data_IF_268971784125
#
_entry.id   IF_268971784125
#
_cell.length_a   1.000
_cell.length_b   1.000
_cell.length_c   1.000
_cell.angle_alpha   90.00
_cell.angle_beta   90.00
_cell.angle_gamma   90.00
#
_symmetry.space_group_name_H-M   'P 1'
#
loop_
_entity.id
_entity.type
_entity.pdbx_description
1 polymer ?
#
# COMPACT_ATOMS: atom_id res chain seq x y z
N UNK A 1 19.08 14.64 22.47
CA UNK A 1 19.29 15.12 20.66
C UNK A 1 17.79 14.62 20.31
N UNK A 2 17.15 15.81 19.48
CA UNK A 2 16.21 15.56 18.63
C UNK A 2 16.69 14.42 17.20
N UNK A 3 15.88 13.26 16.98
CA UNK A 3 16.47 12.29 15.94
C UNK A 3 15.89 13.31 14.50
N UNK A 4 16.78 13.26 13.57
CA UNK A 4 16.55 14.08 12.11
C UNK A 4 16.26 12.68 11.49
N UNK A 5 15.67 12.80 10.67
CA UNK A 5 15.35 11.90 9.50
C UNK A 5 14.99 12.32 7.67
N UNK A 6 15.37 11.79 7.07
CA UNK A 6 15.31 11.76 5.45
C UNK A 6 14.66 10.43 4.83
N UNK A 7 13.32 11.08 4.68
CA UNK A 7 12.14 10.18 4.08
C UNK A 7 12.47 10.29 2.46
N UNK A 8 12.80 9.65 1.69
CA UNK A 8 12.72 9.29 0.04
C UNK A 8 11.66 9.06 0.03
N UNK A 9 10.44 9.83 -0.37
CA UNK A 9 8.81 9.37 -0.75
C UNK A 9 9.08 9.12 -2.59
N UNK A 10 10.11 9.46 -2.68
CA UNK A 10 10.54 9.38 -4.35
C UNK A 10 9.29 10.35 -5.41
N UNK A 11 9.99 10.22 -6.39
CA UNK A 11 8.97 11.35 -7.54
C UNK A 11 7.77 11.03 -8.05
N UNK A 12 7.35 9.75 -7.54
CA UNK A 12 6.04 9.45 -8.73
C UNK A 12 4.35 10.14 -8.53
N UNK A 13 4.19 10.45 -7.21
CA UNK A 13 2.80 11.34 -6.32
C UNK A 13 3.60 12.05 -5.38
N UNK A 14 2.64 13.30 -5.17
CA UNK A 14 2.21 14.03 -3.71
C UNK A 14 1.88 13.32 -2.70
N UNK A 15 2.67 13.69 -1.57
CA UNK A 15 2.48 13.31 -0.12
C UNK A 15 1.58 14.42 0.58
N UNK A 16 0.16 14.24 0.85
CA UNK A 16 -0.32 12.42 0.50
C UNK A 16 -1.42 12.82 -0.71
N UNK A 17 -1.45 11.52 -1.54
CA UNK A 17 -1.50 11.79 -2.85
C UNK A 17 -3.17 11.97 -2.93
N UNK A 18 -3.58 12.71 -4.09
CA UNK A 18 -5.07 13.38 -3.98
C UNK A 18 -6.17 11.75 -4.24
N UNK A 19 -6.02 11.14 -4.72
CA UNK A 19 -6.71 10.11 -4.80
C UNK A 19 -6.10 8.92 -4.61
N UNK A 20 -5.07 8.29 -5.64
CA UNK A 20 -4.63 7.05 -5.36
C UNK A 20 -2.86 7.23 -5.34
N UNK A 21 -2.08 6.31 -4.20
CA UNK A 21 -0.83 6.01 -3.67
C UNK A 21 -0.88 5.60 -2.96
N UNK A 22 0.01 4.15 -2.65
CA UNK A 22 0.11 3.09 -2.11
C UNK A 22 1.08 3.68 -0.71
N UNK A 23 2.27 4.18 -1.04
CA UNK A 23 3.31 4.52 -0.59
C UNK A 23 3.28 5.83 0.41
N UNK A 24 3.17 6.88 -0.55
CA UNK A 24 2.19 8.04 -0.07
C UNK A 24 1.20 8.26 1.08
N UNK A 25 0.19 7.24 0.83
CA UNK A 25 -0.63 7.47 2.08
C UNK A 25 0.08 6.93 3.09
N UNK A 26 0.72 5.62 3.05
CA UNK A 26 1.43 5.20 4.58
C UNK A 26 2.23 6.40 4.88
N UNK A 27 3.15 7.39 4.18
CA UNK A 27 3.97 8.47 4.17
C UNK A 27 2.85 9.44 5.13
N UNK A 28 1.77 9.76 4.33
CA UNK A 28 0.79 10.68 4.96
C UNK A 28 0.48 10.34 6.48
N UNK A 29 0.44 8.97 6.63
CA UNK A 29 0.15 8.34 7.74
C UNK A 29 0.96 8.22 8.77
N UNK A 30 2.24 8.22 8.48
CA UNK A 30 3.45 7.63 9.39
C UNK A 30 4.00 8.86 9.86
N UNK A 31 4.19 10.16 8.81
CA UNK A 31 5.18 11.45 9.25
C UNK A 31 4.33 12.54 10.25
N UNK A 32 3.24 12.89 10.24
CA UNK A 32 2.28 13.38 11.50
C UNK A 32 2.97 12.25 12.83
N UNK A 33 2.56 11.36 12.90
CA UNK A 33 3.40 10.58 14.18
C UNK A 33 4.65 10.34 14.50
N UNK A 34 5.31 10.57 13.42
CA UNK A 34 6.85 10.89 14.03
C UNK A 34 7.03 12.29 14.45
N UNK A 35 6.08 13.02 14.12
CA UNK A 35 6.75 14.28 14.23
C UNK A 35 6.42 14.85 15.49
N UNK A 36 4.72 13.99 15.87
CA UNK A 36 4.35 14.24 17.46
C UNK A 36 5.01 13.79 18.30
N UNK A 37 6.35 13.05 18.38
CA UNK A 37 7.25 12.08 18.61
C UNK A 37 8.53 12.44 19.14
N UNK A 38 8.46 13.87 17.91
CA UNK A 38 9.42 14.38 18.34
C UNK A 38 10.79 14.39 17.37
N UNK A 39 10.14 14.03 16.04
CA UNK A 39 11.43 13.44 14.86
C UNK A 39 11.15 14.69 14.24
N UNK A 40 12.18 14.94 13.66
CA UNK A 40 12.55 16.44 12.45
C UNK A 40 12.69 15.48 11.41
N UNK A 41 11.51 15.77 10.03
CA UNK A 41 11.23 15.59 9.05
C UNK A 41 11.58 15.93 7.78
N UNK A 42 12.79 15.66 7.00
CA UNK A 42 13.44 16.25 5.95
C UNK A 42 12.42 15.19 4.63
N UNK A 43 11.50 15.60 4.13
CA UNK A 43 11.03 14.90 2.58
C UNK A 43 11.25 14.89 1.40
N UNK A 44 12.39 14.16 0.74
CA UNK A 44 12.11 14.23 -0.67
C UNK A 44 10.73 13.86 -1.67
N UNK A 45 10.37 14.56 -1.71
CA UNK A 45 9.12 14.66 -2.63
C UNK A 45 8.90 15.09 -3.98
N UNK A 46 8.04 15.52 -4.36
CA UNK A 46 7.36 16.83 -5.25
C UNK A 46 6.64 17.93 -4.63
N UNK A 47 7.14 19.24 -5.29
CA UNK A 47 6.28 20.30 -4.90
C UNK A 47 5.12 20.30 -4.02
N UNK A 48 4.19 20.06 -5.32
CA UNK A 48 2.75 19.47 -4.54
C UNK A 48 2.48 18.83 -3.33
N UNK A 49 3.51 18.24 -2.95
CA UNK A 49 3.16 17.75 -1.47
C UNK A 49 2.76 18.75 -0.02
N UNK A 50 1.30 18.16 0.00
CA UNK A 50 1.62 19.23 1.14
C UNK A 50 1.26 18.88 2.71
N UNK A 51 2.26 17.48 2.74
CA UNK A 51 2.70 17.45 4.04
C UNK A 51 3.19 18.19 4.64
N UNK A 52 2.90 18.63 5.98
CA UNK A 52 3.79 19.25 7.06
C UNK A 52 5.07 18.88 7.22
N UNK A 53 6.14 18.94 6.95
CA UNK A 53 7.52 18.52 7.20
C UNK A 53 8.11 20.07 7.76
N UNK A 54 9.64 19.84 8.31
CA UNK A 54 10.36 20.24 8.75
C UNK A 54 10.90 20.98 7.46
N UNK A 55 11.24 20.18 6.77
CA UNK A 55 12.27 20.72 5.55
C UNK A 55 11.47 19.71 4.42
N UNK A 56 11.51 20.90 3.13
CA UNK A 56 11.11 19.57 1.86
C UNK A 56 11.90 19.87 0.33
N UNK A 57 12.38 18.62 0.42
CA UNK A 57 13.45 19.09 -1.01
C UNK A 57 12.64 18.41 -2.22
N UNK A 58 12.83 18.96 -3.36
CA UNK A 58 11.83 18.22 -4.49
C UNK A 58 13.13 18.82 -6.05
N UNK A 59 13.20 17.70 -6.56
CA UNK A 59 13.66 17.61 -8.03
C UNK A 59 12.28 17.93 -8.90
N UNK A 60 11.47 18.21 -8.98
CA UNK A 60 10.49 18.33 -10.13
C UNK A 60 8.76 18.71 -9.33
N UNK A 61 7.95 19.93 -9.77
CA UNK A 61 7.08 20.54 -9.24
C UNK A 61 5.75 19.30 -9.19
N UNK A 62 5.45 18.98 -10.64
CA UNK A 62 4.40 18.16 -10.17
C UNK A 62 4.61 16.02 -10.29
N UNK A 63 4.12 15.12 -9.87
CA UNK A 63 4.12 13.96 -9.64
C UNK A 63 4.64 13.28 -10.66
N UNK A 64 5.46 12.73 -10.95
CA UNK A 64 6.06 11.72 -12.08
C UNK A 64 4.80 10.47 -12.66
N UNK A 65 4.33 10.11 -11.51
CA UNK A 65 3.60 8.94 -11.91
C UNK A 65 2.57 8.52 -13.23
N UNK A 66 2.30 9.35 -13.99
CA UNK A 66 1.70 9.33 -15.35
C UNK A 66 3.17 8.94 -16.48
N UNK A 67 4.15 8.81 -16.09
CA UNK A 67 5.14 8.92 -16.85
C UNK A 67 5.87 7.09 -16.69
N UNK A 68 5.26 6.49 -16.20
CA UNK A 68 6.03 5.65 -15.66
C UNK A 68 5.83 4.11 -16.29
N UNK A 69 4.66 4.63 -17.30
CA UNK A 69 4.63 3.69 -18.99
C UNK A 69 5.59 4.03 -19.90
N UNK A 70 6.24 5.03 -19.73
CA UNK A 70 7.27 5.03 -20.37
C UNK A 70 8.50 4.84 -21.17
N UNK A 71 9.41 5.25 -22.21
CA UNK A 71 10.73 4.61 -22.07
C UNK A 71 11.41 4.30 -21.39
N UNK A 72 11.88 3.09 -20.77
CA UNK A 72 12.87 2.84 -19.65
C UNK A 72 13.93 4.01 -19.56
N UNK A 73 14.62 4.42 -20.26
CA UNK A 73 15.38 5.22 -20.09
C UNK A 73 14.96 6.28 -19.81
N UNK A 74 13.93 7.34 -20.23
CA UNK A 74 13.18 8.00 -19.01
C UNK A 74 12.80 7.81 -18.00
N UNK A 75 12.38 6.69 -17.49
CA UNK A 75 11.76 6.30 -16.13
C UNK A 75 13.26 6.28 -15.21
N UNK A 76 14.10 5.36 -15.94
CA UNK A 76 15.51 5.75 -14.85
C UNK A 76 16.67 7.32 -14.82
N UNK A 77 15.90 8.10 -15.88
CA UNK A 77 15.90 9.54 -16.03
C UNK A 77 15.65 10.68 -14.64
N UNK A 78 14.18 10.26 -15.06
CA UNK A 78 13.16 10.78 -13.33
C UNK A 78 13.89 10.38 -11.94
N UNK A 79 14.07 9.39 -11.78
CA UNK A 79 14.58 8.36 -10.47
C UNK A 79 16.00 8.91 -10.41
N UNK A 80 16.75 9.16 -11.71
CA UNK A 80 18.28 9.56 -11.46
C UNK A 80 18.24 11.09 -10.73
N UNK A 81 17.63 11.80 -11.12
CA UNK A 81 17.25 13.18 -10.65
C UNK A 81 16.23 13.60 -9.73
N UNK A 82 16.12 12.52 -8.86
CA UNK A 82 15.27 12.47 -7.67
C UNK A 82 16.40 12.01 -7.04
N UNK A 83 17.16 11.46 -7.18
CA UNK A 83 18.26 11.16 -6.27
C UNK A 83 19.32 11.73 -6.09
N UNK A 84 19.43 12.68 -7.50
CA UNK A 84 20.62 13.71 -6.96
C UNK A 84 20.13 14.62 -5.63
N UNK A 85 18.82 14.96 -5.96
CA UNK A 85 18.19 15.50 -4.54
C UNK A 85 18.18 15.16 -3.45
N UNK A 86 18.36 13.82 -3.57
CA UNK A 86 18.66 13.28 -2.12
C UNK A 86 19.86 13.39 -1.75
N UNK A 87 20.47 13.15 -2.61
CA UNK A 87 22.00 13.57 -1.97
C UNK A 87 22.70 14.92 -2.30
N UNK A 88 22.06 15.71 -2.80
CA UNK A 88 22.39 17.55 -2.27
C UNK A 88 21.96 17.29 -1.18
N UNK A 89 20.74 17.17 -0.85
CA UNK A 89 20.38 17.27 0.65
C UNK A 89 21.12 16.36 1.91
N UNK A 90 21.85 15.19 1.37
CA UNK A 90 22.49 14.75 2.32
C UNK A 90 23.76 15.72 2.60
N UNK A 91 24.13 16.29 1.61
CA UNK A 91 25.24 17.07 1.41
C UNK A 91 25.32 18.42 2.36
N UNK A 92 23.89 19.26 2.16
CA UNK A 92 23.55 20.15 2.78
C UNK A 92 23.30 19.94 4.38
N UNK A 93 22.80 19.03 4.79
CA UNK A 93 22.16 18.72 5.97
C UNK A 93 22.85 17.55 6.67
N UNK A 94 24.16 17.95 6.94
CA UNK A 94 24.97 16.71 7.63
C UNK A 94 24.49 16.82 9.39
N UNK A 95 23.64 17.36 9.76
CA UNK A 95 22.51 16.81 10.86
C UNK A 95 21.77 15.83 10.79
N UNK A 96 21.23 15.76 9.59
CA UNK A 96 20.47 14.03 9.45
C UNK A 96 21.54 12.91 9.99
N UNK A 97 20.28 12.06 11.40
CA UNK A 97 20.72 10.96 11.39
C UNK A 97 21.05 9.61 10.63
N UNK A 98 19.47 9.81 10.05
CA UNK A 98 19.27 8.43 9.37
C UNK A 98 18.47 9.04 7.95
N UNK A 99 18.38 7.79 6.67
CA UNK A 99 17.44 8.01 6.18
C UNK A 99 16.62 6.82 5.88
N UNK A 100 15.32 7.07 5.82
CA UNK A 100 14.36 6.20 5.36
C UNK A 100 14.11 6.05 4.20
N UNK A 101 14.16 5.04 3.37
CA UNK A 101 13.94 5.00 2.16
C UNK A 101 12.59 4.06 1.43
N UNK A 102 11.68 4.99 0.68
CA UNK A 102 10.73 4.23 0.05
C UNK A 102 10.94 3.64 -1.82
N UNK A 103 11.77 4.37 -2.22
CA UNK A 103 12.15 4.25 -3.65
C UNK A 103 12.98 2.76 -3.88
N UNK A 104 12.13 1.83 -4.96
CA UNK A 104 12.33 0.45 -5.05
C UNK A 104 13.72 0.58 -5.70
N UNK A 105 14.10 -0.23 -5.54
CA UNK A 105 16.24 -0.58 -6.49
C UNK A 105 16.79 0.74 -6.31
N UNK A 106 15.71 2.09 -6.61
CA UNK A 106 17.01 2.84 -7.07
C UNK A 106 17.64 3.70 -5.73
N UNK A 107 16.69 3.50 -5.03
CA UNK A 107 16.97 4.07 -3.67
C UNK A 107 18.17 3.09 -3.11
N UNK A 108 17.97 1.99 -2.91
CA UNK A 108 19.50 1.65 -1.90
C UNK A 108 20.70 1.53 -2.98
N UNK A 109 20.32 1.09 -4.47
CA UNK A 109 21.23 1.22 -5.04
C UNK A 109 22.48 2.49 -4.88
N UNK A 110 21.75 3.74 -4.48
CA UNK A 110 22.49 4.80 -4.64
C UNK A 110 22.77 5.44 -3.50
N UNK A 111 22.05 4.72 -2.53
CA UNK A 111 22.33 5.21 -0.77
C UNK A 111 23.09 4.33 -0.50
N UNK A 112 23.55 2.76 -0.55
CA UNK A 112 24.28 1.91 -0.92
C UNK A 112 25.63 2.10 -0.86
N UNK A 113 25.79 2.82 -2.54
CA UNK A 113 26.97 3.17 -2.76
C UNK A 113 28.01 4.19 -1.92
N UNK A 114 27.52 4.59 -0.72
CA UNK A 114 28.04 6.20 -0.33
C UNK A 114 28.79 5.71 0.81
N UNK A 115 28.38 4.27 0.96
CA UNK A 115 29.14 3.40 2.26
C UNK A 115 29.05 4.67 3.82
N UNK A 116 30.11 4.33 4.33
CA UNK A 116 30.53 5.03 5.36
C UNK A 116 30.34 6.80 5.26
N UNK A 117 30.27 7.57 3.86
CA UNK A 117 30.18 8.93 3.80
C UNK A 117 28.10 9.34 3.73
N UNK A 118 27.44 8.75 4.06
CA UNK A 118 26.31 9.09 4.22
C UNK A 118 25.75 8.07 5.77
N UNK A 119 24.52 9.04 6.15
CA UNK A 119 23.60 7.92 7.10
C UNK A 119 22.97 7.07 6.86
N UNK A 120 23.25 6.25 7.90
CA UNK A 120 22.34 4.90 7.75
C UNK A 120 21.12 4.88 6.96
N UNK A 121 20.95 3.28 6.55
CA UNK A 121 19.61 3.59 5.39
C UNK A 121 18.58 2.54 6.25
N UNK A 122 17.42 3.00 6.08
CA UNK A 122 16.38 1.97 6.71
C UNK A 122 15.42 1.88 5.11
N UNK A 123 15.04 0.64 4.46
CA UNK A 123 14.67 0.72 3.24
C UNK A 123 13.03 0.10 3.87
N UNK A 124 11.84 0.55 3.66
CA UNK A 124 10.53 -0.36 3.82
C UNK A 124 10.41 -1.02 2.73
N UNK A 125 10.28 -2.15 2.42
CA UNK A 125 9.73 -3.03 1.18
C UNK A 125 8.49 -2.72 1.15
N UNK A 126 7.62 -2.37 0.20
CA UNK A 126 6.48 -2.07 -0.16
C UNK A 126 5.38 -2.85 -1.18
N UNK A 127 6.37 -4.03 -2.24
CA UNK A 127 6.25 -4.52 -3.35
C UNK A 127 7.13 -6.18 -2.93
N UNK A 128 6.52 -6.74 -4.21
CA UNK A 128 6.36 -8.39 -4.47
C UNK A 128 8.37 -8.18 -4.54
N UNK A 129 9.07 -8.87 -4.27
CA UNK A 129 10.23 -8.63 -4.05
C UNK A 129 10.56 -9.24 -5.28
N UNK A 130 9.93 -10.52 -5.85
CA UNK A 130 10.39 -11.26 -6.83
C UNK A 130 10.06 -10.79 -8.17
N UNK A 131 9.93 -9.20 -8.13
CA UNK A 131 10.07 -8.16 -9.44
C UNK A 131 11.12 -8.21 -10.02
N UNK A 132 11.97 -8.09 -8.82
CA UNK A 132 13.67 -7.44 -9.64
C UNK A 132 14.69 -8.81 -8.54
N UNK A 133 14.80 -9.94 -9.15
CA UNK A 133 15.06 -11.16 -8.28
C UNK A 133 16.64 -10.95 -8.50
N UNK A 134 17.43 -10.27 -8.90
CA UNK A 134 18.68 -10.09 -9.42
C UNK A 134 18.82 -8.99 -9.04
N UNK A 135 18.63 -8.18 -8.43
CA UNK A 135 18.78 -7.22 -7.68
C UNK A 135 19.08 -7.59 -5.95
N UNK A 136 17.74 -7.79 -5.55
CA UNK A 136 17.42 -8.66 -4.45
C UNK A 136 18.45 -9.40 -3.79
N UNK A 137 18.86 -10.23 -4.94
CA UNK A 137 19.71 -11.50 -5.10
C UNK A 137 21.21 -11.13 -5.06
N UNK A 138 21.55 -10.27 -5.20
CA UNK A 138 23.04 -9.76 -5.28
C UNK A 138 23.61 -8.23 -4.72
N UNK A 139 22.08 -7.56 -4.18
CA UNK A 139 22.77 -6.35 -3.36
C UNK A 139 23.75 -6.88 -1.88
N UNK A 140 24.35 -6.01 -1.85
CA UNK A 140 24.45 -6.09 -0.14
C UNK A 140 24.84 -4.48 0.41
N UNK A 141 24.24 -4.90 1.55
CA UNK A 141 23.65 -2.73 2.43
C UNK A 141 24.89 -2.88 2.87
N UNK A 142 26.33 -3.29 2.64
CA UNK A 142 27.21 -2.88 3.74
C UNK A 142 27.30 -3.07 5.21
N UNK A 143 26.01 -3.37 5.36
CA UNK A 143 26.16 -3.09 6.67
C UNK A 143 25.41 -1.79 7.48
N UNK A 144 25.32 -0.68 6.34
CA UNK A 144 24.88 0.36 6.66
C UNK A 144 23.11 0.65 5.78
N UNK A 145 22.78 -0.47 4.87
CA UNK A 145 21.35 -0.34 4.09
C UNK A 145 20.41 -1.73 5.40
N UNK A 146 19.21 -1.40 5.83
CA UNK A 146 18.89 -2.06 6.75
C UNK A 146 17.55 -2.35 5.90
N UNK A 147 16.56 -3.34 5.95
CA UNK A 147 15.62 -3.30 5.14
C UNK A 147 14.35 -3.64 6.51
N UNK A 148 13.12 -3.56 6.34
CA UNK A 148 12.20 -4.02 6.70
C UNK A 148 10.96 -4.58 5.42
N UNK A 149 10.01 -5.40 6.19
CA UNK A 149 9.07 -5.77 5.58
C UNK A 149 7.97 -4.58 6.17
N UNK A 150 6.58 -5.06 5.63
CA UNK A 150 5.00 -4.63 5.82
C UNK A 150 4.50 -5.32 6.50
N UNK A 151 4.81 -6.77 6.25
CA UNK A 151 4.51 -8.22 6.72
C UNK A 151 6.02 -9.24 7.17
N UNK A 152 5.33 -10.23 8.04
CA UNK A 152 6.58 -11.05 8.03
C UNK A 152 6.57 -12.13 6.62
N UNK A 153 4.87 -12.19 6.15
CA UNK A 153 4.81 -12.89 5.32
C UNK A 153 5.61 -12.68 3.55
N UNK A 154 5.46 -11.34 3.50
CA UNK A 154 6.69 -10.65 2.93
C UNK A 154 8.06 -10.96 3.05
N UNK A 155 8.56 -10.91 3.94
CA UNK A 155 10.12 -11.56 4.71
C UNK A 155 10.78 -12.55 3.84
N UNK A 156 9.11 -13.72 4.38
CA UNK A 156 9.71 -15.30 4.53
C UNK A 156 9.75 -15.82 3.01
N UNK A 157 9.38 -14.92 2.31
CA UNK A 157 9.11 -14.92 0.70
C UNK A 157 9.96 -14.15 0.05
N UNK A 158 11.22 -13.21 0.54
CA UNK A 158 12.11 -12.19 0.38
C UNK A 158 13.36 -13.28 -0.32
N UNK A 159 13.89 -12.76 -1.39
CA UNK A 159 15.46 -13.45 -1.26
C UNK A 159 16.36 -13.44 0.05
N UNK A 160 17.12 -14.17 -0.14
CA UNK A 160 18.18 -14.49 0.90
C UNK A 160 18.99 -13.06 1.48
N UNK A 161 19.44 -12.06 0.59
CA UNK A 161 19.99 -10.83 0.71
C UNK A 161 19.25 -10.00 2.03
N UNK A 162 18.05 -9.24 1.63
CA UNK A 162 17.45 -8.61 1.87
C UNK A 162 16.66 -9.40 3.37
N UNK A 163 16.34 -10.29 2.94
CA UNK A 163 16.06 -11.24 5.01
C UNK A 163 16.98 -11.07 5.20
N UNK A 164 18.21 -11.37 5.38
CA UNK A 164 19.28 -11.49 6.12
C UNK A 164 19.55 -10.01 6.40
N UNK A 165 19.46 -9.21 6.46
CA UNK A 165 19.44 -7.87 6.46
C UNK A 165 17.99 -6.76 6.97
N UNK A 166 17.02 -7.76 7.36
CA UNK A 166 16.20 -7.55 7.31
C UNK A 166 16.28 -6.94 9.30
N UNK A 167 15.85 -5.93 9.93
CA UNK A 167 14.97 -5.57 11.03
C UNK A 167 13.97 -6.32 11.76
N UNK A 168 13.24 -6.92 10.35
CA UNK A 168 11.93 -7.69 10.82
C UNK A 168 10.38 -6.63 10.14
N UNK A 169 9.49 -6.78 10.49
CA UNK A 169 8.20 -6.69 10.03
C UNK A 169 7.61 -4.64 10.68
N UNK A 170 6.95 -3.97 9.93
CA UNK A 170 6.33 -3.18 10.42
C UNK A 170 4.78 -3.20 9.81
N UNK A 171 3.69 -3.73 10.40
CA UNK A 171 2.81 -3.42 10.26
C UNK A 171 2.06 -2.11 9.63
N UNK A 172 1.63 -1.78 8.36
CA UNK A 172 1.06 -0.55 7.60
C UNK A 172 -0.03 -0.18 8.75
N UNK A 173 0.01 0.81 9.23
CA UNK A 173 -1.43 1.95 9.90
C UNK A 173 -2.07 2.86 9.50
N UNK A 174 -3.13 2.90 9.94
CA UNK A 174 -4.18 3.69 9.35
C UNK A 174 -5.03 4.97 10.20
N UNK A 175 -4.91 6.54 9.69
CA UNK A 175 -5.13 7.08 10.36
C UNK A 175 -6.96 6.82 11.24
N UNK A 176 -6.83 6.51 12.14
CA UNK A 176 -8.22 5.94 12.69
C UNK A 176 -9.34 7.50 12.87
N UNK A 177 -8.83 8.69 12.73
CA UNK A 177 -9.77 9.64 12.67
C UNK A 177 -10.69 9.78 11.45
N UNK A 178 -9.74 9.73 10.19
CA UNK A 178 -9.53 9.39 8.60
C UNK A 178 -11.65 8.05 8.68
N UNK A 179 -11.22 7.24 9.56
CA UNK A 179 -12.31 5.98 9.32
C UNK A 179 -12.98 6.01 10.41
N UNK A 180 -13.88 6.34 9.82
CA UNK A 180 -15.60 6.36 10.63
C UNK A 180 -15.95 5.04 10.88
N UNK A 181 -15.75 4.78 12.19
CA UNK A 181 -16.77 3.44 12.95
C UNK A 181 -18.10 3.36 12.50
N UNK A 182 -18.83 2.15 12.02
CA UNK A 182 -20.05 2.01 11.69
C UNK A 182 -20.28 0.50 12.05
N UNK A 183 -21.07 0.69 13.39
CA UNK A 183 -21.62 -0.58 13.94
C UNK A 183 -22.46 -1.10 13.26
N UNK A 184 -23.42 -0.38 12.44
CA UNK A 184 -24.37 -1.21 11.18
C UNK A 184 -24.01 -1.55 10.07
N UNK A 185 -24.10 -2.28 9.30
CA UNK A 185 -23.31 -2.83 8.42
C UNK A 185 -24.73 -2.52 7.24
N UNK A 186 -24.79 -2.46 6.15
CA UNK A 186 -25.59 -3.04 5.20
C UNK A 186 -25.87 -4.18 4.37
N UNK A 187 -26.19 -4.52 3.38
CA UNK A 187 -26.64 -5.70 2.76
C UNK A 187 -25.06 -6.26 1.45
N UNK A 188 -24.23 -4.62 1.24
CA UNK A 188 -23.84 -5.29 0.18
C UNK A 188 -22.73 -5.55 0.23
N UNK A 189 -21.98 -6.80 -0.04
CA UNK A 189 -20.51 -6.98 0.07
C UNK A 189 -19.72 -5.76 -1.20
N UNK A 190 -18.34 -5.99 -0.64
CA UNK A 190 -17.24 -4.66 -1.50
C UNK A 190 -15.65 -6.15 -1.29
N UNK A 191 -15.51 -5.31 -2.42
CA UNK A 191 -13.97 -5.40 -3.12
C UNK A 191 -13.88 -3.69 -3.27
N UNK A 192 -12.79 -3.39 -2.91
CA UNK A 192 -11.68 -2.47 -3.12
C UNK A 192 -10.49 -2.12 -3.40
N UNK A 193 -10.40 -1.23 -4.65
CA UNK A 193 -8.80 -1.82 -4.68
C UNK A 193 -8.15 -1.52 -6.43
N UNK A 194 -7.27 -1.95 -6.93
CA UNK A 194 -7.27 -2.21 -8.54
C UNK A 194 -7.68 -3.54 -8.83
N UNK A 195 -8.32 -3.27 -10.37
CA UNK A 195 -9.36 -4.46 -10.70
C UNK A 195 -8.15 -5.16 -11.47
N UNK A 196 -7.45 -6.25 -11.15
CA UNK A 196 -6.42 -6.84 -11.70
C UNK A 196 -6.79 -8.69 -11.42
N UNK A 197 -6.02 -9.46 -12.33
CA UNK A 197 -5.97 -11.03 -12.21
C UNK A 197 -5.93 -11.06 -10.68
N UNK A 198 -5.40 -10.91 -9.97
CA UNK A 198 -4.83 -10.77 -8.64
C UNK A 198 -5.32 -10.57 -7.31
N UNK A 199 -6.42 -9.83 -7.29
CA UNK A 199 -7.23 -9.08 -6.62
C UNK A 199 -8.36 -9.70 -6.56
N UNK A 200 -8.73 -10.83 -7.23
CA UNK A 200 -9.91 -11.57 -7.12
C UNK A 200 -11.72 -10.89 -7.37
N UNK A 201 -11.31 -9.81 -8.01
CA UNK A 201 -12.73 -9.20 -8.17
C UNK A 201 -13.52 -10.24 -8.65
N UNK A 202 -12.97 -11.01 -9.86
CA UNK A 202 -13.89 -11.88 -10.72
C UNK A 202 -14.56 -12.88 -10.07
N UNK A 203 -13.69 -13.85 -8.65
CA UNK A 203 -13.80 -14.79 -8.21
C UNK A 203 -15.26 -14.14 -7.07
N UNK A 204 -14.94 -13.17 -6.43
CA UNK A 204 -15.72 -12.34 -5.87
C UNK A 204 -17.32 -12.11 -6.51
N UNK A 205 -17.09 -11.68 -7.93
CA UNK A 205 -18.66 -11.42 -8.65
C UNK A 205 -19.16 -12.62 -9.18
N UNK A 206 -18.54 -13.63 -9.18
CA UNK A 206 -18.87 -15.30 -9.57
C UNK A 206 -19.55 -15.71 -8.70
N UNK A 207 -18.75 -15.36 -7.11
CA UNK A 207 -19.57 -16.21 -5.86
C UNK A 207 -20.98 -15.26 -5.84
N UNK A 208 -20.82 -14.06 -5.78
CA UNK A 208 -22.18 -13.11 -5.08
C UNK A 208 -22.91 -13.31 -6.31
N UNK A 209 -23.08 -13.62 -7.42
CA UNK A 209 -24.21 -13.89 -8.40
C UNK A 209 -24.37 -15.56 -8.08
N UNK A 210 -23.93 -16.27 -8.04
CA UNK A 210 -24.58 -17.66 -7.12
C UNK A 210 -24.84 -17.88 -6.22
N UNK A 211 -24.71 -17.19 -5.12
CA UNK A 211 -25.46 -16.83 -4.22
C UNK A 211 -26.27 -15.78 -3.94
N UNK A 212 -27.10 -14.90 -4.91
CA UNK A 212 -27.43 -14.13 -5.24
C UNK A 212 -27.34 -13.13 -4.20
N UNK A 213 -26.71 -12.57 -3.74
CA UNK A 213 -25.90 -11.62 -2.76
C UNK A 213 -25.44 -10.13 -3.29
N UNK A 214 -25.86 -8.89 -2.80
CA UNK A 214 -25.46 -7.63 -3.78
C UNK A 214 -23.85 -7.61 -3.61
N UNK A 215 -22.39 -7.16 -4.35
CA UNK A 215 -21.71 -6.97 -4.46
C UNK A 215 -21.27 -5.37 -5.43
N UNK A 216 -20.53 -4.40 -4.78
CA UNK A 216 -19.53 -3.65 -5.26
C UNK A 216 -18.65 -3.58 -5.28
N UNK A 217 -18.08 -3.36 -6.77
CA UNK A 217 -16.34 -3.42 -6.66
C UNK A 217 -16.06 -1.83 -6.84
N UNK A 218 -14.80 -1.08 -6.55
CA UNK A 218 -14.32 0.05 -6.54
C UNK A 218 -13.06 0.07 -6.83
N UNK A 219 -12.16 0.76 -7.51
CA UNK A 219 -10.98 1.23 -7.87
C UNK A 219 -11.07 1.37 -9.84
N UNK A 220 -9.85 1.57 -9.89
CA UNK A 220 -9.44 1.72 -11.45
C UNK A 220 -9.23 0.51 -12.01
N UNK A 221 -9.57 0.67 -13.30
CA UNK A 221 -9.15 -0.85 -14.44
C UNK A 221 -7.75 -0.08 -15.12
N UNK A 222 -6.96 -0.94 -15.22
CA UNK A 222 -5.39 0.02 -15.71
C UNK A 222 -5.24 1.53 -16.00
N UNK A 223 -5.50 2.33 -14.51
CA UNK A 223 -5.79 3.54 -14.24
C UNK A 223 -6.68 4.34 -14.77
N UNK A 224 -7.80 3.73 -15.36
CA UNK A 224 -8.93 4.27 -15.57
C UNK A 224 -10.40 4.45 -14.53
N UNK A 225 -10.53 5.66 -13.86
CA UNK A 225 -11.17 6.16 -12.74
C UNK A 225 -12.63 5.52 -13.00
N UNK A 226 -13.60 5.20 -14.28
CA UNK A 226 -14.60 4.96 -14.40
C UNK A 226 -15.17 4.08 -15.41
N UNK A 227 -16.56 3.52 -15.74
CA UNK A 227 -16.86 2.65 -16.10
C UNK A 227 -16.77 3.31 -17.39
N UNK A 228 -18.04 4.86 -17.36
CA UNK A 228 -17.91 5.57 -18.52
C UNK A 228 -16.70 6.08 -19.45
N UNK A 229 -15.88 6.69 -18.84
CA UNK A 229 -14.51 7.34 -19.27
C UNK A 229 -14.05 5.29 -19.85
N UNK A 230 -13.53 4.23 -19.27
CA UNK A 230 -12.73 2.90 -19.51
C UNK A 230 -13.81 2.56 -21.24
N UNK A 231 -15.14 2.50 -20.94
CA UNK A 231 -15.88 2.37 -22.54
C UNK A 231 -15.91 3.34 -23.23
N UNK A 232 -15.75 4.73 -23.10
CA UNK A 232 -15.52 5.95 -23.87
C UNK A 232 -14.15 5.66 -24.69
N UNK A 233 -12.97 5.48 -23.90
CA UNK A 233 -11.72 4.86 -24.43
C UNK A 233 -12.21 3.88 -25.15
N UNK A 234 -12.22 2.81 -25.09
CA UNK A 234 -12.73 1.24 -25.81
C UNK A 234 -13.42 1.95 -26.80
N UNK A 235 -14.27 2.92 -27.13
CA UNK A 235 -14.81 2.94 -28.28
C UNK A 235 -14.22 3.18 -29.39
N UNK A 236 -12.62 3.71 -29.12
CA UNK A 236 -11.65 4.44 -30.26
C UNK A 236 -10.83 3.55 -30.78
N UNK A 237 -10.78 2.51 -31.54
CA UNK A 237 -9.94 1.15 -31.93
C UNK A 237 -8.61 1.39 -32.00
N UNK A 238 -7.67 2.40 -31.71
CA UNK A 238 -6.77 2.77 -31.90
C UNK A 238 -5.96 3.36 -30.38
N UNK A 239 -6.94 3.34 -29.59
CA UNK A 239 -6.89 3.01 -27.65
C UNK A 239 -5.72 2.18 -27.36
N UNK A 240 -4.76 2.38 -26.81
CA UNK A 240 -3.79 1.78 -26.29
C UNK A 240 -4.07 1.03 -25.10
N UNK A 241 -5.58 1.35 -24.56
CA UNK A 241 -5.91 0.69 -23.26
C UNK A 241 -6.87 -1.23 -24.11
N UNK A 242 -6.67 -1.60 -25.26
CA UNK A 242 -6.88 -2.82 -25.62
C UNK A 242 -5.58 -3.33 -25.59
N UNK A 243 -4.74 -3.03 -25.29
CA UNK A 243 -3.56 -3.90 -25.09
C UNK A 243 -3.38 -4.76 -23.56
N UNK A 244 -3.66 -3.58 -22.38
CA UNK A 244 -3.87 -3.78 -21.58
C UNK A 244 -4.11 -5.59 -21.35
N UNK A 245 -3.37 -5.62 -20.13
CA UNK A 245 -4.12 -7.09 -19.28
C UNK A 245 -5.22 -7.01 -18.38
N UNK A 246 -5.60 -5.61 -17.84
CA UNK A 246 -6.09 -5.65 -16.50
C UNK A 246 -7.27 -4.90 -17.43
N UNK A 247 -7.52 -4.62 -18.91
CA UNK A 247 -8.70 -4.22 -19.48
C UNK A 247 -9.37 -5.32 -19.69
N UNK A 248 -8.49 -6.32 -20.19
CA UNK A 248 -8.66 -7.66 -21.21
C UNK A 248 -9.49 -8.40 -19.96
N UNK A 249 -8.51 -8.72 -18.75
CA UNK A 249 -9.46 -9.18 -17.37
C UNK A 249 -10.32 -8.72 -17.41
N UNK A 250 -10.88 -7.62 -17.04
CA UNK A 250 -12.09 -7.12 -16.49
C UNK A 250 -13.49 -7.44 -17.72
N UNK A 251 -13.04 -7.11 -18.53
CA UNK A 251 -13.95 -7.52 -20.05
C UNK A 251 -13.97 -8.82 -19.91
N UNK A 252 -13.55 -9.93 -19.86
CA UNK A 252 -13.32 -11.52 -19.83
C UNK A 252 -14.23 -12.22 -18.66
N UNK A 253 -13.33 -11.47 -17.48
CA UNK A 253 -13.56 -12.55 -16.29
C UNK A 253 -14.70 -11.66 -14.84
N UNK A 254 -14.69 -10.29 -15.13
CA UNK A 254 -15.35 -9.76 -14.21
C UNK A 254 -16.75 -9.15 -14.64
N UNK A 255 -16.75 -8.16 -15.93
CA UNK A 255 -18.20 -7.66 -16.33
C UNK A 255 -19.49 -8.69 -16.96
N UNK A 256 -18.85 -9.85 -17.44
CA UNK A 256 -19.72 -10.67 -17.61
C UNK A 256 -20.70 -11.00 -16.54
N UNK A 257 -20.31 -10.80 -15.48
CA UNK A 257 -21.37 -11.05 -13.72
C UNK A 257 -22.07 -9.64 -13.49
N UNK A 258 -21.86 -8.74 -13.96
CA UNK A 258 -22.25 -7.57 -13.35
C UNK A 258 -23.68 -7.73 -13.91
N UNK A 259 -25.27 -6.95 -13.37
CA UNK A 259 -26.17 -6.46 -13.89
C UNK A 259 -26.17 -5.15 -13.83
N UNK A 260 -25.26 -4.01 -13.11
CA UNK A 260 -25.69 -3.08 -12.94
C UNK A 260 -26.33 -2.63 -11.67
N UNK A 261 -27.29 -3.58 -11.36
CA UNK A 261 -27.92 -3.11 -10.28
C UNK A 261 -27.25 -3.99 -8.96
N UNK A 262 -27.13 -5.31 -8.75
CA UNK A 262 -27.06 -5.74 -7.56
C UNK A 262 -25.20 -6.76 -7.56
N UNK A 263 -24.77 -6.22 -8.82
CA UNK A 263 -22.71 -6.19 -8.65
C UNK A 263 -22.73 -5.48 -9.67
N UNK A 264 -22.19 -4.24 -9.28
CA UNK A 264 -21.34 -3.76 -10.02
C UNK A 264 -20.20 -2.86 -9.27
N UNK A 265 -19.45 -2.69 -10.56
CA UNK A 265 -17.99 -1.56 -10.65
C UNK A 265 -18.61 0.01 -10.58
N UNK A 266 -18.07 0.48 -9.92
CA UNK A 266 -18.41 1.83 -9.65
C UNK A 266 -17.22 2.70 -9.67
N UNK A 267 -16.29 2.53 -10.17
CA UNK A 267 -14.68 3.14 -10.56
C UNK A 267 -13.85 3.72 -9.19
N UNK A 268 -13.29 4.25 -8.94
CA UNK A 268 -12.30 5.38 -8.11
C UNK A 268 -13.10 5.55 -7.00
N UNK A 269 -13.36 5.36 -6.03
CA UNK A 269 -14.13 5.85 -4.95
C UNK A 269 -12.61 6.89 -3.83
N UNK A 270 -13.19 7.58 -3.56
CA UNK A 270 -11.96 8.55 -2.66
C UNK A 270 -12.42 9.31 -2.00
N UNK A 271 -11.71 9.35 -0.39
CA UNK A 271 -11.74 10.39 0.57
C UNK A 271 -13.28 9.75 1.59
N UNK A 272 -14.27 10.95 1.14
CA UNK A 272 -15.65 10.75 2.28
C UNK A 272 -16.43 9.45 1.29
N UNK A 273 -16.28 9.33 0.72
CA UNK A 273 -16.92 8.50 -0.44
C UNK A 273 -16.63 7.01 -0.25
N UNK A 274 -15.46 6.80 0.14
CA UNK A 274 -14.36 5.34 -0.11
C UNK A 274 -14.82 5.28 1.38
N UNK A 275 -14.70 6.02 2.94
CA UNK A 275 -15.10 5.54 3.69
C UNK A 275 -16.86 5.30 4.05
N UNK A 276 -17.73 5.91 3.18
CA UNK A 276 -19.16 5.59 3.56
C UNK A 276 -19.27 4.40 2.69
N UNK A 277 -18.42 4.14 1.78
CA UNK A 277 -19.12 2.52 1.17
C UNK A 277 -18.30 1.48 2.00
N UNK A 278 -16.88 1.60 2.34
CA UNK A 278 -16.01 0.92 3.50
C UNK A 278 -16.84 0.53 4.71
N UNK A 279 -17.52 1.59 5.56
CA UNK A 279 -17.98 1.55 6.71
C UNK A 279 -19.53 0.96 7.00
N UNK A 280 -20.11 0.85 5.04
CA UNK A 280 -21.79 0.47 5.35
C UNK A 280 -21.40 -0.98 4.69
N UNK A 281 -20.66 -1.68 3.98
CA UNK A 281 -20.09 -2.29 3.18
C UNK A 281 -20.64 -4.01 4.76
N UNK A 282 -21.13 -5.17 4.31
CA UNK A 282 -21.60 -6.10 4.91
C UNK A 282 -20.08 -6.95 5.65
N UNK A 283 -19.28 -6.50 4.52
CA UNK A 283 -17.83 -7.33 4.78
C UNK A 283 -17.06 -6.76 3.72
N UNK A 284 -15.92 -6.76 3.80
CA UNK A 284 -15.08 -6.42 2.50
C UNK A 284 -14.21 -7.85 2.28
N UNK A 285 -14.28 -8.34 0.76
CA UNK A 285 -13.99 -9.58 0.03
C UNK A 285 -12.38 -9.29 -0.17
N UNK A 286 -11.70 -9.86 -0.28
CA UNK A 286 -9.82 -10.06 -0.36
C UNK A 286 -9.81 -11.66 -0.47
N UNK A 287 -10.56 -12.53 -1.91
CA UNK A 287 -10.19 -13.72 -2.52
C UNK A 287 -8.80 -13.68 -3.62
N UNK A 288 -7.97 -13.26 -3.23
CA UNK A 288 -7.01 -12.83 -3.63
C UNK A 288 -6.01 -13.75 -3.66
N UNK A 289 -5.33 -14.03 -5.31
CA UNK A 289 -4.70 -14.85 -5.66
C UNK A 289 -2.98 -15.17 -5.73
N UNK A 290 -2.32 -14.09 -4.91
CA UNK A 290 -1.33 -14.00 -5.00
C UNK A 290 -1.05 -13.59 -3.41
N UNK A 291 0.15 -13.47 -3.04
CA UNK A 291 0.91 -13.19 -1.88
C UNK A 291 1.18 -11.36 -1.61
N UNK A 292 -0.02 -10.50 -0.89
CA UNK A 292 -0.19 -9.41 -0.90
C UNK A 292 1.07 -9.07 0.54
N UNK A 293 1.35 -7.90 0.06
CA UNK A 293 2.42 -7.76 0.85
C UNK A 293 2.02 -6.91 2.68
N UNK A 294 0.95 -5.98 2.20
CA UNK A 294 0.43 -5.12 3.42
C UNK A 294 -0.71 -5.32 3.13
N UNK A 295 -1.74 -5.34 2.60
CA UNK A 295 -2.74 -5.85 2.53
C UNK A 295 -3.62 -4.21 3.79
N UNK A 296 -3.60 -2.91 3.46
CA UNK A 296 -4.04 -1.82 3.51
C UNK A 296 -5.84 -1.79 3.78
N UNK A 297 -6.38 -2.10 2.59
CA UNK A 297 -7.52 -2.36 2.52
C UNK A 297 -8.38 -3.15 3.76
N UNK A 298 -7.64 -4.31 3.97
CA UNK A 298 -8.79 -5.03 5.15
C UNK A 298 -8.09 -4.23 6.39
N UNK A 299 -6.89 -3.50 6.57
CA UNK A 299 -6.61 -2.50 7.58
C UNK A 299 -8.07 -1.29 7.92
N UNK A 300 -8.16 -0.65 6.92
CA UNK A 300 -9.05 0.21 6.68
C UNK A 300 -10.37 -0.41 6.84
N UNK A 301 -10.87 -1.69 6.18
CA UNK A 301 -12.21 -2.14 6.49
C UNK A 301 -12.19 -2.41 8.22
N UNK A 302 -11.36 -2.74 8.72
CA UNK A 302 -11.27 -3.35 10.23
C UNK A 302 -11.32 -1.90 10.66
N UNK A 303 -10.73 -1.10 10.77
CA UNK A 303 -10.49 0.53 11.35
C UNK A 303 -12.32 1.04 10.95
N UNK A 304 -12.77 0.52 9.70
CA UNK A 304 -14.55 1.60 9.99
C UNK A 304 -15.45 0.33 10.58
N UNK A 305 -14.86 -0.79 11.30
CA UNK A 305 -15.64 -1.70 12.12
C UNK A 305 -16.05 -2.87 11.04
N UNK A 306 -15.47 -3.48 9.97
CA UNK A 306 -16.15 -4.16 8.88
C UNK A 306 -15.17 -5.19 8.73
N UNK A 307 -15.99 -6.05 9.34
CA UNK A 307 -15.21 -7.94 8.60
C UNK A 307 -14.84 -8.00 7.80
N UNK A 308 -13.57 -8.55 7.26
CA UNK A 308 -12.96 -9.00 6.53
C UNK A 308 -13.44 -10.65 6.19
N UNK A 309 -13.27 -11.22 4.70
CA UNK A 309 -13.81 -12.44 3.98
C UNK A 309 -12.10 -12.60 3.07
N UNK A 310 -11.08 -13.38 3.80
CA UNK A 310 -9.99 -13.33 3.17
C UNK A 310 -9.51 -15.08 2.16
N UNK A 311 -8.93 -15.12 1.84
CA UNK A 311 -7.72 -15.92 1.45
C UNK A 311 -6.75 -15.79 2.18
N UNK A 312 -6.69 -17.34 2.93
CA UNK A 312 -5.19 -17.33 3.65
C UNK A 312 -3.92 -17.16 3.15
N UNK A 313 -3.72 -15.76 2.17
CA UNK A 313 -2.36 -15.55 1.55
C UNK A 313 -1.64 -14.50 2.30
N UNK A 314 -0.48 -14.04 2.00
CA UNK A 314 0.44 -12.72 2.18
C UNK A 314 0.06 -12.69 3.59
N UNK A 315 -0.18 -10.92 3.77
CA UNK A 315 0.01 -10.42 4.81
C UNK A 315 -1.45 -10.89 5.70
N UNK A 316 -2.46 -11.44 4.85
CA UNK A 316 -4.14 -11.77 5.71
C UNK A 316 -3.93 -12.48 6.75
N UNK A 317 -3.08 -13.44 6.61
CA UNK A 317 -3.20 -14.17 8.58
C UNK A 317 -2.25 -13.39 8.73
N UNK A 318 -1.86 -12.36 8.78
CA UNK A 318 -1.62 -11.60 10.15
C UNK A 318 -1.97 -11.03 10.58
N UNK A 319 -3.04 -10.11 9.76
CA UNK A 319 -4.11 -9.26 10.31
C UNK A 319 -5.57 -9.74 10.57
N UNK A 320 -6.22 -11.06 9.98
CA UNK A 320 -7.50 -11.13 10.52
C UNK A 320 -7.12 -12.31 11.25
N UNK A 321 -7.89 -12.37 12.40
CA UNK A 321 -7.99 -13.33 13.36
C UNK A 321 -9.66 -13.97 12.89
N UNK A 322 -9.57 -15.23 12.76
CA UNK A 322 -10.37 -15.93 12.17
C UNK A 322 -11.81 -15.91 13.32
N UNK A 323 -12.30 -16.04 12.88
CA UNK A 323 -13.84 -15.63 13.65
C UNK A 323 -13.77 -14.48 14.77
N UNK A 324 -12.62 -13.59 14.57
CA UNK A 324 -13.38 -12.34 15.57
C UNK A 324 -13.15 -11.32 15.05
N UNK A 325 -12.39 -10.52 13.74
CA UNK A 325 -12.57 -9.84 12.88
C UNK A 325 -12.98 -9.95 11.75
N UNK A 326 -12.38 -11.02 10.92
CA UNK A 326 -13.09 -12.12 9.97
C UNK A 326 -12.94 -13.08 9.58
N UNK A 327 -12.85 -13.38 8.90
CA UNK A 327 -12.61 -15.26 8.29
C UNK A 327 -11.61 -14.91 7.00
N UNK A 328 -10.93 -16.27 7.47
CA UNK A 328 -9.63 -16.67 6.25
C UNK A 328 -9.81 -18.02 5.71
N UNK A 329 -10.00 -18.30 4.44
CA UNK A 329 -10.22 -19.41 3.39
C UNK A 329 -9.37 -19.88 2.90
N UNK A 330 -9.66 -21.24 2.79
CA UNK A 330 -7.92 -22.24 2.27
C UNK A 330 -9.03 -22.37 0.51
N UNK A 331 -9.90 -21.83 0.30
CA UNK A 331 -10.79 -22.50 -0.96
C UNK A 331 -11.93 -21.42 -1.28
N UNK A 332 -12.41 -21.56 -1.97
CA UNK A 332 -13.60 -20.84 -2.94
C UNK A 332 -14.88 -20.94 -2.30
N UNK A 333 -14.90 -22.50 -1.62
CA UNK A 333 -16.20 -23.12 -1.26
C UNK A 333 -16.04 -22.49 -0.02
N UNK A 334 -14.86 -22.69 0.45
CA UNK A 334 -15.39 -22.08 2.33
C UNK A 334 -14.98 -20.80 1.85
N UNK A 335 -14.68 -20.22 1.23
CA UNK A 335 -14.76 -18.79 1.42
C UNK A 335 -16.37 -18.26 1.05
N UNK A 336 -17.06 -18.62 0.03
CA UNK A 336 -18.56 -18.71 -0.20
C UNK A 336 -19.47 -18.87 0.77
N UNK A 337 -18.78 -20.01 1.94
CA UNK A 337 -19.27 -20.45 3.09
C UNK A 337 -19.77 -19.27 4.32
N UNK A 338 -18.13 -18.51 4.36
CA UNK A 338 -18.03 -17.88 5.43
C UNK A 338 -18.20 -16.60 4.80
N UNK A 339 -18.53 -16.23 3.66
CA UNK A 339 -18.79 -15.04 3.26
C UNK A 339 -20.76 -14.83 4.07
N UNK A 340 -21.80 -15.99 4.14
CA UNK A 340 -22.56 -16.07 4.85
C UNK A 340 -23.10 -15.82 6.36
N UNK A 341 -21.61 -16.16 6.55
CA UNK A 341 -21.32 -15.93 8.44
C UNK A 341 -20.83 -14.23 8.38
N UNK A 342 -20.66 -13.51 7.45
CA UNK A 342 -20.28 -12.37 7.91
C UNK A 342 -20.76 -11.05 8.72
N UNK A 343 -22.16 -11.46 9.12
CA UNK A 343 -23.09 -10.99 10.36
C UNK A 343 -22.52 -11.58 11.86
N UNK A 344 -21.92 -12.87 12.20
CA UNK A 344 -21.22 -12.96 13.41
C UNK A 344 -20.38 -11.96 14.04
N UNK A 345 -19.78 -11.25 13.31
CA UNK A 345 -18.28 -10.74 13.05
C UNK A 345 -18.88 -9.18 14.20
N UNK A 346 -18.74 -9.05 15.50
CA UNK A 346 -19.03 -7.80 16.13
C UNK A 346 -18.13 -6.25 15.62
N UNK A 347 -18.65 -5.88 14.59
CA UNK A 347 -18.43 -4.23 14.31
C UNK A 347 -16.86 -3.93 15.31
N UNK A 348 -17.72 -4.04 16.79
CA UNK A 348 -16.55 -3.46 17.45
C UNK A 348 -15.34 -4.40 17.81
N UNK A 349 -15.24 -5.37 17.31
CA UNK A 349 -13.74 -6.36 17.33
C UNK A 349 -12.74 -6.11 16.02
N UNK A 350 -13.34 -5.58 14.96
CA UNK A 350 -12.86 -5.47 13.77
C UNK A 350 -12.21 -3.75 14.18
N UNK A 351 -12.98 -2.89 14.60
CA UNK A 351 -12.22 -1.52 15.01
C UNK A 351 -11.30 -1.56 16.49
N UNK A 352 -11.71 -2.84 17.27
CA UNK A 352 -10.53 -3.25 18.24
C UNK A 352 -9.41 -3.54 18.03
N UNK A 353 -9.19 -4.84 17.09
CA UNK A 353 -8.04 -4.66 16.54
C UNK A 353 -7.38 -3.84 15.35
N UNK A 354 -8.01 -2.94 14.75
CA UNK A 354 -7.23 -2.10 13.98
C UNK A 354 -6.62 -0.77 14.84
N UNK A 355 -7.38 -0.19 15.66
CA UNK A 355 -6.96 0.19 16.97
C UNK A 355 -5.77 0.05 17.22
N UNK A 356 -5.67 -1.38 18.14
CA UNK A 356 -4.30 -1.73 19.22
C UNK A 356 -3.24 -2.49 17.80
N UNK A 357 -3.79 -2.78 16.81
CA UNK A 357 -2.59 -3.34 15.92
C UNK A 357 -1.82 -2.67 14.94
N UNK A 358 -3.09 -1.70 14.43
CA UNK A 358 -2.95 -0.84 13.03
C UNK A 358 -3.23 0.45 13.09
N UNK A 359 -3.28 1.15 14.06
CA UNK A 359 -3.24 2.05 14.19
C UNK A 359 -1.83 3.38 13.91
N UNK A 360 -1.81 4.52 13.21
CA UNK A 360 -0.74 5.05 12.64
C UNK A 360 0.16 5.18 14.00
N UNK A 361 0.19 5.77 15.24
CA UNK A 361 0.60 5.41 16.57
C UNK A 361 1.69 4.20 16.39
N UNK A 362 1.15 3.40 16.57
CA UNK A 362 1.15 1.48 16.50
C UNK A 362 2.50 1.79 15.21
N UNK A 363 2.45 2.13 13.92
CA UNK A 363 3.10 2.08 13.05
C UNK A 363 4.42 2.94 12.98
N UNK A 364 4.27 4.18 14.06
CA UNK A 364 4.98 4.72 14.12
C UNK A 364 5.95 4.36 15.06
N UNK A 365 5.85 3.79 16.48
CA UNK A 365 6.41 3.41 17.41
C UNK A 365 7.20 2.10 16.68
N UNK A 366 6.33 1.06 15.77
CA UNK A 366 7.39 0.54 15.07
C UNK A 366 8.72 0.90 14.62
N UNK A 367 8.55 2.09 13.64
CA UNK A 367 9.55 2.32 12.86
C UNK A 367 10.47 2.99 13.90
N UNK A 368 9.84 3.97 14.87
CA UNK A 368 11.02 4.17 16.20
C UNK A 368 11.68 3.39 16.59
N UNK A 369 11.38 2.47 16.92
CA UNK A 369 12.28 0.61 17.54
C UNK A 369 13.21 0.37 16.53
N UNK A 370 12.35 0.70 14.93
CA UNK A 370 13.76 0.28 13.69
C UNK A 370 14.87 1.13 13.81
N UNK A 371 14.26 2.28 13.34
CA UNK A 371 15.78 3.57 14.11
C UNK A 371 16.63 3.61 14.27
N UNK A 372 16.32 3.06 16.11
CA UNK A 372 17.11 2.95 17.21
C UNK A 372 18.28 2.11 17.14
N UNK A 373 17.66 0.96 16.46
CA UNK A 373 18.65 -0.34 16.10
C UNK A 373 18.91 -0.31 14.72
N UNK A 374 18.55 0.23 13.87
CA UNK A 374 19.86 1.01 13.11
C UNK A 374 20.78 1.89 13.56
N UNK A 375 20.48 2.93 14.09
CA UNK A 375 21.45 3.97 14.76
C UNK A 375 22.70 3.38 15.73
N UNK A 376 22.01 2.19 16.41
CA UNK A 376 22.82 1.53 17.65
C UNK A 376 23.87 0.15 16.64
N UNK A 377 23.42 -0.69 15.69
CA UNK A 377 24.03 -0.92 14.88
C UNK A 377 25.02 -0.65 14.03
N UNK A 378 25.15 0.65 13.83
CA UNK A 378 25.98 1.31 13.12
C UNK A 378 26.82 2.22 13.17
N UNK A 379 26.61 2.34 14.84
CA UNK A 379 27.46 3.48 15.73
C UNK A 379 27.39 4.72 15.61
N UNK A 380 25.98 5.28 14.84
CA UNK A 380 26.12 6.73 14.35
C UNK A 380 24.98 7.42 15.36
#
# INVERSE_FOLDING_TARGET
MTLTVLINAGPWLPVPPPDYGGIENVLATLIPELRARGVEVVLCTVEESTMAVDDRRCAFRDGQFGRLAGPYAQVMGITAAHMETVLETLRERPDIDLVHDHLEVVGPSVLGALDGAAPPVLQTLHWDLQKHPEFYGSFDGGGRVFFNGVSDAQLRTAPANPRDQSLGAVHLGVDLAAHRFRRRKGEDFLVFGRVTPFKGQAVAARICKELGVPLVMAGPVAGVPSPAELFAALDDPASPLHGFGDVRHYLDAVQPFEDGERIRWVGTVGGTGKEELVGRARAVLMPISWEEPGATAAIEALACGTPVIATRRGALPEIIEHGRNGFLADDESEFARLMLRAGEIDPADCRRSATERFSAGTMAEGYLRLYREVLARTGA
#
